data_IF_079971979637
#
_entry.id   IF_079971979637
#
_cell.length_a   1.000
_cell.length_b   1.000
_cell.length_c   1.000
_cell.angle_alpha   90.00
_cell.angle_beta   90.00
_cell.angle_gamma   90.00
#
_symmetry.space_group_name_H-M   'P 1'
#
loop_
_entity.id
_entity.type
_entity.pdbx_description
1 polymer ?
#
# COMPACT_ATOMS: atom_id res chain seq x y z
N UNK A 1 28.47 -2.85 -32.16
CA UNK A 1 28.93 -1.37 -30.60
C UNK A 1 27.62 -0.47 -31.65
N UNK A 2 26.66 -0.23 -30.14
CA UNK A 2 26.58 -0.09 -29.21
C UNK A 2 25.18 0.46 -28.54
N UNK A 3 24.31 -0.22 -28.27
CA UNK A 3 23.98 -0.25 -26.78
C UNK A 3 22.63 -0.63 -26.70
N UNK A 4 22.42 -1.73 -25.84
CA UNK A 4 21.21 -2.01 -25.08
C UNK A 4 20.97 -1.20 -24.00
N UNK A 5 20.18 0.00 -24.74
CA UNK A 5 19.20 1.04 -23.81
C UNK A 5 18.70 -0.48 -22.57
N UNK A 6 19.67 -0.47 -21.37
CA UNK A 6 19.09 -1.25 -20.11
C UNK A 6 17.80 0.15 -19.84
N UNK A 7 16.76 -0.47 -20.21
CA UNK A 7 15.08 -0.09 -19.62
C UNK A 7 15.44 0.18 -18.34
N UNK A 8 15.88 0.70 -17.31
CA UNK A 8 15.78 0.79 -16.21
C UNK A 8 14.61 1.56 -15.69
N UNK A 9 12.99 0.42 -16.14
CA UNK A 9 11.77 0.69 -16.12
C UNK A 9 11.63 0.86 -14.87
N UNK A 10 11.32 2.07 -14.25
CA UNK A 10 11.46 2.01 -12.81
C UNK A 10 9.35 1.41 -12.74
N UNK A 11 8.99 0.38 -11.80
CA UNK A 11 7.86 0.15 -12.12
C UNK A 11 6.82 1.55 -12.32
N UNK A 12 5.75 1.36 -13.20
CA UNK A 12 4.79 2.88 -13.36
C UNK A 12 4.23 2.65 -12.02
N UNK A 13 4.37 3.94 -10.91
CA UNK A 13 3.93 4.03 -10.43
C UNK A 13 1.89 3.41 -10.33
N UNK A 14 2.30 2.76 -9.47
CA UNK A 14 0.55 2.77 -9.37
C UNK A 14 -0.33 3.25 -8.40
N UNK A 15 -1.62 3.33 -8.33
CA UNK A 15 -2.58 3.98 -7.57
C UNK A 15 -3.51 3.21 -6.72
N UNK A 16 -3.28 3.34 -5.31
CA UNK A 16 -3.56 2.80 -3.87
C UNK A 16 -4.05 3.72 -3.55
N UNK A 17 -5.27 2.91 -3.13
CA UNK A 17 -6.21 3.40 -1.82
C UNK A 17 -6.48 3.48 -0.62
N UNK A 18 -6.25 3.91 0.62
CA UNK A 18 -5.59 3.21 1.66
C UNK A 18 -6.91 3.72 2.81
N UNK A 19 -8.04 2.91 2.90
CA UNK A 19 -8.59 3.14 3.84
C UNK A 19 -8.41 2.48 5.32
N UNK A 20 -8.40 3.41 6.18
CA UNK A 20 -7.95 3.12 7.77
C UNK A 20 -8.18 4.12 8.97
N UNK A 21 -7.27 3.71 10.31
CA UNK A 21 -7.91 4.93 11.15
C UNK A 21 -6.71 5.22 11.89
N UNK A 22 -6.41 6.50 11.95
CA UNK A 22 -5.08 6.58 12.27
C UNK A 22 -4.93 6.34 14.05
N UNK A 23 -3.98 6.24 14.95
CA UNK A 23 -4.00 6.15 16.49
C UNK A 23 -4.92 7.23 17.14
N UNK A 24 -5.03 8.55 16.30
CA UNK A 24 -5.23 9.69 16.96
C UNK A 24 -6.56 9.97 16.46
N UNK A 25 -7.25 8.93 15.93
CA UNK A 25 -8.60 9.64 14.97
C UNK A 25 -9.49 8.70 15.66
N UNK A 26 -10.59 9.09 16.03
CA UNK A 26 -12.36 8.03 16.31
C UNK A 26 -12.77 7.96 15.15
N UNK A 27 -11.92 8.54 13.52
CA UNK A 27 -12.55 7.88 12.48
C UNK A 27 -11.90 7.33 11.25
N UNK A 28 -12.70 6.76 10.34
CA UNK A 28 -11.64 6.25 9.68
C UNK A 28 -11.54 6.90 8.43
N UNK A 29 -10.22 7.46 8.17
CA UNK A 29 -10.05 7.95 6.76
C UNK A 29 -9.57 7.60 5.65
N UNK A 30 -9.50 8.18 4.19
CA UNK A 30 -9.33 7.70 3.54
C UNK A 30 -8.21 8.02 2.15
N UNK A 31 -7.15 8.08 2.12
CA UNK A 31 -6.31 8.28 0.83
C UNK A 31 -5.87 7.38 -0.23
N UNK A 32 -5.67 8.66 -1.38
CA UNK A 32 -5.10 8.09 -2.40
C UNK A 32 -3.77 8.19 -2.38
N UNK A 33 -2.71 7.33 -2.67
CA UNK A 33 -1.04 7.20 -2.91
C UNK A 33 -0.65 6.71 -4.03
N UNK A 34 0.46 7.32 -4.92
CA UNK A 34 1.42 6.52 -5.78
C UNK A 34 2.46 5.88 -4.90
N UNK A 35 2.35 4.10 -5.69
CA UNK A 35 3.48 3.56 -5.29
C UNK A 35 4.18 2.38 -6.02
N UNK A 36 4.96 2.33 -6.03
CA UNK A 36 5.83 1.32 -7.26
C UNK A 36 5.17 0.02 -7.33
N UNK A 37 5.34 -0.25 -5.61
CA UNK A 37 4.45 -1.72 -5.51
C UNK A 37 3.57 -1.72 -4.31
N UNK A 38 3.00 -2.79 -3.87
CA UNK A 38 2.46 -3.11 -2.56
C UNK A 38 3.20 -2.76 -1.12
N UNK A 39 4.91 -3.11 -1.21
CA UNK A 39 5.66 -2.64 0.25
C UNK A 39 5.59 -1.25 0.20
N UNK A 40 6.06 -0.96 -0.96
CA UNK A 40 5.69 1.19 -0.98
C UNK A 40 4.27 1.43 -0.22
N UNK A 41 3.08 0.82 -1.09
CA UNK A 41 2.21 1.64 -0.34
C UNK A 41 2.13 0.88 0.90
N UNK A 42 2.39 -0.14 2.00
CA UNK A 42 2.19 -0.21 3.20
C UNK A 42 3.39 0.89 3.89
N UNK A 43 4.15 0.45 3.12
CA UNK A 43 5.08 1.93 4.40
C UNK A 43 4.65 3.24 4.32
N UNK A 44 3.89 3.55 2.75
CA UNK A 44 3.39 4.90 2.70
C UNK A 44 1.88 4.75 4.21
N UNK A 45 0.89 3.34 3.95
CA UNK A 45 -0.03 3.48 5.46
C UNK A 45 0.61 3.21 6.67
N UNK A 46 2.19 2.89 6.55
CA UNK A 46 2.70 2.65 7.54
C UNK A 46 2.87 4.33 8.44
N UNK A 47 3.00 5.20 7.71
CA UNK A 47 3.23 6.38 8.32
C UNK A 47 2.49 7.13 8.62
N UNK A 48 1.14 7.30 7.65
CA UNK A 48 -0.06 7.60 7.53
C UNK A 48 -0.91 7.51 8.97
N UNK A 49 -1.14 6.01 8.95
CA UNK A 49 -2.19 5.21 10.43
C UNK A 49 -1.69 4.85 11.26
N UNK A 50 -0.18 4.84 11.43
CA UNK A 50 0.65 4.20 12.82
C UNK A 50 0.22 2.48 12.49
N UNK A 51 -0.77 2.54 13.24
CA UNK A 51 -0.98 1.01 13.69
C UNK A 51 -2.15 1.33 13.53
N UNK A 52 -2.87 -0.20 13.19
CA UNK A 52 -4.25 -0.27 13.22
C UNK A 52 -4.69 -1.21 11.92
N UNK A 53 -6.04 -1.12 11.47
CA UNK A 53 -6.50 -1.75 10.27
C UNK A 53 -6.56 -0.88 9.28
N UNK A 54 -5.88 -1.51 8.17
CA UNK A 54 -5.64 -0.63 6.80
C UNK A 54 -6.25 -1.37 5.80
N UNK A 55 -7.89 -1.62 4.85
CA UNK A 55 -7.53 -1.84 3.72
C UNK A 55 -6.98 -0.84 2.84
N UNK A 56 -6.17 -2.07 1.90
CA UNK A 56 -5.41 -1.31 0.66
C UNK A 56 -6.09 -1.93 -0.73
N UNK A 57 -6.48 -0.93 -0.91
CA UNK A 57 -6.81 -1.74 -2.78
C UNK A 57 -6.25 -1.01 -4.16
N UNK A 58 -5.80 -1.89 -4.52
CA UNK A 58 -5.11 -1.93 -5.79
C UNK A 58 -5.79 -1.55 -6.86
N UNK A 59 -5.55 -0.71 -7.91
CA UNK A 59 -6.94 -0.29 -8.68
C UNK A 59 -6.39 -1.80 -9.97
N UNK A 60 -5.73 -2.63 -9.64
CA UNK A 60 -5.55 -3.99 -10.39
C UNK A 60 -6.38 -5.02 -10.05
N UNK A 61 -7.28 -4.58 -9.10
CA UNK A 61 -8.18 -5.48 -8.87
C UNK A 61 -8.01 -6.51 -7.51
N UNK A 62 -6.82 -6.62 -7.23
CA UNK A 62 -6.21 -7.28 -6.18
C UNK A 62 -6.30 -6.25 -5.03
N UNK A 63 -7.17 -6.37 -4.33
CA UNK A 63 -7.70 -5.95 -2.97
C UNK A 63 -6.72 -6.65 -1.41
N UNK A 64 -6.39 -5.55 -0.74
CA UNK A 64 -5.61 -6.51 0.45
C UNK A 64 -6.01 -6.00 1.80
N UNK A 65 -6.44 -6.87 2.69
CA UNK A 65 -6.32 -6.28 4.03
C UNK A 65 -5.75 -6.02 4.60
N UNK A 66 -4.90 -5.24 5.10
CA UNK A 66 -3.38 -4.75 5.66
C UNK A 66 -3.20 -4.43 7.56
N UNK A 67 -2.98 -4.94 7.99
CA UNK A 67 -2.98 -5.21 9.40
C UNK A 67 -1.47 -4.56 9.81
N UNK A 68 -1.71 -3.39 10.68
CA UNK A 68 0.10 -3.06 10.84
C UNK A 68 -0.25 -2.96 12.58
N UNK A 69 0.83 -3.46 12.93
CA UNK A 69 1.16 -3.84 14.58
C UNK A 69 1.66 -2.51 15.07
N UNK A 70 1.97 -1.94 16.22
CA UNK A 70 2.50 -1.12 16.86
C UNK A 70 4.01 -1.05 17.18
N UNK A 71 4.64 -2.69 17.05
CA UNK A 71 6.24 -2.75 16.65
C UNK A 71 6.38 -2.63 15.17
N UNK A 72 5.36 -2.10 14.44
CA UNK A 72 5.53 -1.78 12.91
C UNK A 72 5.70 -2.95 12.13
N UNK A 73 5.92 -4.15 12.93
CA UNK A 73 5.23 -5.05 11.83
C UNK A 73 4.05 -4.97 10.97
N UNK A 74 3.63 -5.61 10.02
CA UNK A 74 2.50 -5.81 9.42
C UNK A 74 2.59 -7.57 8.57
N UNK A 75 1.03 -7.56 8.40
CA UNK A 75 0.84 -8.72 7.59
C UNK A 75 -0.49 -8.21 6.77
N UNK A 76 -0.34 -9.35 5.45
CA UNK A 76 -1.30 -8.81 4.46
C UNK A 76 -1.79 -9.93 4.14
N UNK A 77 -3.45 -9.81 3.77
CA UNK A 77 -4.48 -10.97 3.43
C UNK A 77 -4.96 -10.50 2.76
N UNK A 78 -4.75 -11.27 1.23
CA UNK A 78 -5.22 -11.03 0.06
C UNK A 78 -7.28 -11.11 0.24
N UNK A 79 -8.15 -10.36 -0.73
CA UNK A 79 -9.40 -10.10 -0.20
C UNK A 79 -10.05 -11.00 -1.38
N UNK A 80 -9.34 -10.94 -2.69
CA UNK A 80 -9.52 -11.30 -4.05
C UNK A 80 -9.91 -12.12 -3.95
N UNK A 81 -10.53 -13.10 -4.65
CA UNK A 81 -10.58 -14.55 -5.07
C UNK A 81 -9.91 -14.69 -6.34
N UNK A 82 -8.96 -16.09 -5.84
CA UNK A 82 -8.06 -16.84 -7.11
C UNK A 82 -9.38 -17.71 -7.97
#
# INVERSE_FOLDING_TARGET
>A
MTGRDRASGKPEAASFRLRGRRADSATDEEIVCEAADIVEAVGIANRHFGAGDVELRCWRGRDYELRIHADKSWSLKPTYKL
#
